data_IF_971669031067
#
_entry.id   IF_971669031067
#
_cell.length_a   1.000
_cell.length_b   1.000
_cell.length_c   1.000
_cell.angle_alpha   90.00
_cell.angle_beta   90.00
_cell.angle_gamma   90.00
#
_symmetry.space_group_name_H-M   'P 1'
#
loop_
_entity.id
_entity.type
_entity.pdbx_description
1 polymer ?
#
# COMPACT_ATOMS: atom_id res chain seq x y z
N UNK A 1 -22.36 6.45 -10.27
CA UNK A 1 -22.07 6.25 -11.55
C UNK A 1 -20.91 5.30 -11.98
N UNK A 2 -21.02 4.95 -12.86
CA UNK A 2 -19.78 3.92 -13.67
C UNK A 2 -18.11 5.10 -13.53
N UNK A 3 -17.15 4.16 -12.53
CA UNK A 3 -15.74 4.65 -13.31
C UNK A 3 -15.29 4.58 -14.64
N UNK A 4 -14.63 5.69 -14.70
CA UNK A 4 -14.56 6.03 -16.47
C UNK A 4 -12.65 6.20 -16.24
N UNK A 5 -12.65 6.96 -15.09
CA UNK A 5 -10.67 6.39 -15.33
C UNK A 5 -10.28 7.15 -13.88
N UNK A 6 -8.99 6.64 -13.62
CA UNK A 6 -7.87 7.09 -12.25
C UNK A 6 -6.81 7.98 -12.91
N UNK A 7 -6.88 8.07 -14.10
CA UNK A 7 -5.59 8.99 -14.31
C UNK A 7 -5.65 10.07 -13.58
N UNK A 8 -4.46 10.79 -13.19
CA UNK A 8 -4.30 12.01 -12.40
C UNK A 8 -4.63 12.93 -13.31
N UNK A 9 -3.50 12.59 -14.33
CA UNK A 9 -3.55 13.64 -15.81
C UNK A 9 -4.74 14.29 -16.19
N UNK A 10 -5.49 12.65 -16.90
CA UNK A 10 -6.73 13.19 -17.30
C UNK A 10 -8.13 13.42 -16.55
N UNK A 11 -7.82 13.54 -15.01
CA UNK A 11 -8.59 14.08 -14.02
C UNK A 11 -8.21 15.86 -14.55
N UNK A 12 -6.93 16.29 -14.16
CA UNK A 12 -6.60 17.71 -13.82
C UNK A 12 -6.56 18.22 -15.30
N UNK A 13 -6.79 17.31 -16.38
CA UNK A 13 -6.82 18.20 -17.94
C UNK A 13 -8.06 18.53 -17.86
N UNK A 14 -9.01 17.61 -17.38
CA UNK A 14 -10.62 17.85 -17.87
C UNK A 14 -11.13 18.81 -16.66
N UNK A 15 -10.39 19.15 -15.30
CA UNK A 15 -10.47 19.90 -14.30
C UNK A 15 -10.01 21.28 -15.08
N UNK A 16 -9.37 21.39 -15.48
CA UNK A 16 -8.67 22.72 -16.23
C UNK A 16 -9.23 23.97 -16.49
N UNK A 17 -9.22 24.91 -15.24
CA UNK A 17 -10.43 26.67 -15.92
C UNK A 17 -9.32 27.70 -15.89
N UNK A 18 -10.10 28.53 -16.51
CA UNK A 18 -9.54 29.73 -16.53
C UNK A 18 -10.03 30.37 -14.88
N UNK A 19 -8.94 31.56 -13.81
CA UNK A 19 -9.44 31.95 -13.24
C UNK A 19 -10.45 32.70 -12.78
N UNK A 20 -11.10 32.98 -14.02
CA UNK A 20 -12.06 33.89 -13.83
C UNK A 20 -13.52 32.92 -14.47
N UNK A 21 -13.39 31.39 -15.17
CA UNK A 21 -14.23 30.59 -14.86
C UNK A 21 -15.11 30.89 -13.82
N UNK A 22 -16.71 31.25 -14.25
CA UNK A 22 -17.89 30.80 -13.23
C UNK A 22 -17.63 29.60 -12.50
N UNK A 23 -18.17 29.75 -11.64
CA UNK A 23 -18.37 28.33 -10.83
C UNK A 23 -20.00 27.61 -11.36
N UNK A 24 -20.07 26.25 -11.59
CA UNK A 24 -21.84 25.82 -12.02
C UNK A 24 -22.22 25.74 -10.74
N UNK A 25 -23.84 25.66 -10.85
CA UNK A 25 -24.33 25.01 -9.65
C UNK A 25 -24.05 23.68 -9.30
N UNK A 26 -24.21 23.30 -7.74
CA UNK A 26 -23.70 22.16 -7.45
C UNK A 26 -24.65 21.27 -7.97
N UNK A 27 -24.22 20.13 -8.28
CA UNK A 27 -24.86 18.61 -8.82
C UNK A 27 -25.73 18.47 -7.55
N UNK A 28 -26.81 18.06 -7.80
CA UNK A 28 -27.86 17.39 -6.54
C UNK A 28 -27.53 15.99 -6.46
N UNK A 29 -26.94 15.41 -7.18
CA UNK A 29 -26.02 13.75 -6.52
C UNK A 29 -24.97 13.97 -6.35
N UNK A 30 -24.40 14.95 -6.09
CA UNK A 30 -22.86 14.66 -5.96
C UNK A 30 -21.80 13.47 -5.37
N UNK A 31 -22.52 14.02 -3.69
CA UNK A 31 -22.62 13.24 -2.65
C UNK A 31 -22.33 11.49 -2.93
N UNK A 32 -23.89 11.69 -3.82
CA UNK A 32 -23.80 9.96 -3.66
C UNK A 32 -22.74 9.43 -5.20
N UNK A 33 -22.60 10.39 -5.81
CA UNK A 33 -21.20 9.83 -6.59
C UNK A 33 -20.13 9.28 -6.34
N UNK A 34 -19.62 10.33 -5.20
CA UNK A 34 -18.43 10.54 -4.13
C UNK A 34 -18.60 9.11 -3.49
N UNK A 35 -19.49 8.98 -2.80
CA UNK A 35 -19.75 8.09 -1.86
C UNK A 35 -19.28 6.66 -2.68
N UNK A 36 -20.03 6.35 -3.95
CA UNK A 36 -19.84 5.75 -4.54
C UNK A 36 -18.27 5.26 -5.37
N UNK A 37 -17.80 6.20 -5.57
CA UNK A 37 -16.97 6.46 -5.97
C UNK A 37 -15.58 5.77 -4.94
N UNK A 38 -15.62 6.26 -4.06
CA UNK A 38 -15.01 5.81 -2.45
C UNK A 38 -15.16 4.20 -1.92
N UNK A 39 -16.52 3.86 -1.91
CA UNK A 39 -16.54 2.52 -2.01
C UNK A 39 -16.23 1.57 -2.98
N UNK A 40 -15.76 2.04 -3.81
CA UNK A 40 -15.06 1.23 -5.35
C UNK A 40 -13.81 1.41 -4.57
N UNK A 41 -12.66 2.51 -4.37
CA UNK A 41 -11.71 2.63 -4.22
C UNK A 41 -11.41 1.71 -2.41
N UNK A 42 -12.34 1.97 -1.41
CA UNK A 42 -11.89 0.80 -0.28
C UNK A 42 -12.26 -0.89 -0.97
N UNK A 43 -13.30 -0.86 -1.97
CA UNK A 43 -13.67 -2.63 -2.38
C UNK A 43 -12.08 -3.06 -2.96
N UNK A 44 -11.59 -2.38 -4.39
CA UNK A 44 -10.47 -2.72 -5.07
C UNK A 44 -9.32 -2.40 -3.91
N UNK A 45 -9.03 -1.54 -3.37
CA UNK A 45 -7.68 -1.72 -2.35
C UNK A 45 -7.85 -3.01 -1.15
N UNK A 46 -9.05 -2.98 -0.62
CA UNK A 46 -9.00 -4.78 -0.31
C UNK A 46 -9.20 -6.09 -1.13
N UNK A 47 -9.01 -5.64 -2.68
CA UNK A 47 -9.18 -6.83 -3.59
C UNK A 47 -7.26 -7.10 -3.80
N UNK A 48 -6.69 -5.84 -4.01
CA UNK A 48 -5.60 -6.33 -4.80
C UNK A 48 -4.37 -6.71 -3.70
N UNK A 49 -4.93 -7.58 -2.92
CA UNK A 49 -3.50 -8.60 -2.49
C UNK A 49 -4.03 -8.78 -0.72
N UNK A 50 -5.24 -8.42 -0.05
CA UNK A 50 -5.77 -9.54 1.35
C UNK A 50 -4.20 -8.66 2.27
N UNK A 51 -3.74 -8.76 3.70
CA UNK A 51 -3.29 -8.31 4.55
C UNK A 51 -1.87 -8.28 4.06
N UNK A 52 -1.12 -8.19 3.16
CA UNK A 52 0.06 -7.99 2.49
C UNK A 52 -0.01 -7.06 1.37
N UNK A 53 -0.70 -6.44 1.40
CA UNK A 53 -1.03 -5.77 -0.13
C UNK A 53 -0.39 -6.31 -0.97
N UNK A 54 -0.53 -5.50 -2.65
CA UNK A 54 0.07 -5.79 -3.95
C UNK A 54 0.92 -6.79 -3.92
N UNK A 55 1.02 -7.97 -4.89
CA UNK A 55 1.57 -9.12 -5.15
C UNK A 55 3.15 -8.63 -5.43
N UNK A 56 2.91 -7.16 -6.25
CA UNK A 56 4.41 -6.63 -6.86
C UNK A 56 5.15 -5.68 -5.46
N UNK A 57 4.80 -5.40 -4.61
CA UNK A 57 5.04 -4.40 -3.35
C UNK A 57 6.15 -5.04 -2.97
N UNK A 58 6.60 -4.61 -1.99
CA UNK A 58 8.26 -4.88 -1.13
C UNK A 58 7.45 -5.85 0.17
N UNK A 59 6.72 -5.36 0.74
CA UNK A 59 5.88 -6.93 1.89
C UNK A 59 5.57 -7.69 1.53
N UNK A 60 4.52 -7.81 0.42
CA UNK A 60 4.49 -9.05 -0.16
C UNK A 60 5.36 -9.83 -0.35
N UNK A 61 6.50 -9.37 -1.47
CA UNK A 61 7.43 -10.21 -2.09
C UNK A 61 9.01 -10.67 -0.64
N UNK A 62 8.90 -10.00 -0.20
CA UNK A 62 9.56 -9.85 0.94
C UNK A 62 9.12 -11.11 2.21
N UNK A 63 7.75 -11.35 2.13
CA UNK A 63 7.33 -12.09 3.15
C UNK A 63 7.12 -13.34 2.66
N UNK A 64 7.01 -13.70 1.27
CA UNK A 64 7.10 -14.80 0.71
C UNK A 64 8.49 -15.13 0.41
N UNK A 65 9.08 -14.18 -0.10
CA UNK A 65 10.60 -15.17 -0.33
C UNK A 65 11.17 -15.56 1.14
N UNK A 66 10.89 -14.47 2.36
CA UNK A 66 11.25 -15.26 3.56
C UNK A 66 10.65 -16.71 4.16
N UNK A 67 9.43 -16.85 4.03
CA UNK A 67 8.65 -18.00 4.23
C UNK A 67 9.27 -19.11 3.28
N UNK A 68 9.34 -19.38 1.90
CA UNK A 68 10.12 -20.38 1.41
C UNK A 68 11.37 -20.65 1.95
N UNK A 69 12.22 -19.00 1.88
CA UNK A 69 13.57 -19.55 2.88
C UNK A 69 13.48 -20.33 3.84
N UNK A 70 12.64 -19.67 5.11
CA UNK A 70 12.23 -20.79 6.58
C UNK A 70 12.03 -21.99 6.51
N UNK A 71 11.41 -22.37 5.69
CA UNK A 71 10.58 -23.68 5.03
C UNK A 71 12.10 -24.42 4.20
N UNK A 72 13.04 -23.87 3.76
CA UNK A 72 14.01 -24.63 3.06
C UNK A 72 15.41 -25.19 4.14
N UNK A 73 15.40 -23.68 5.02
CA UNK A 73 16.56 -23.95 6.04
C UNK A 73 16.36 -24.46 7.46
N UNK A 74 14.61 -25.09 7.01
CA UNK A 74 14.33 -25.63 8.57
C UNK A 74 14.81 -26.81 9.58
N UNK A 75 15.04 -27.07 10.66
CA UNK A 75 16.21 -27.97 11.05
C UNK A 75 17.89 -27.75 11.12
N UNK A 76 17.44 -26.48 10.78
CA UNK A 76 19.23 -26.14 10.37
C UNK A 76 20.10 -25.18 11.68
N UNK A 77 20.59 -24.65 11.59
CA UNK A 77 21.63 -23.59 12.06
C UNK A 77 20.83 -22.42 11.73
N UNK A 78 20.45 -22.59 10.75
CA UNK A 78 19.61 -20.70 10.49
C UNK A 78 18.25 -20.74 10.70
N UNK A 79 17.73 -21.85 11.08
CA UNK A 79 16.37 -22.22 11.29
C UNK A 79 16.34 -21.06 12.83
N UNK A 80 16.19 -19.98 12.49
CA UNK A 80 16.52 -18.83 13.96
C UNK A 80 15.08 -18.67 14.20
N UNK A 81 14.66 -18.13 15.73
CA UNK A 81 13.27 -17.90 16.23
C UNK A 81 13.17 -16.05 16.23
N UNK A 82 14.50 -16.00 15.74
CA UNK A 82 14.56 -13.95 14.90
C UNK A 82 14.20 -14.14 13.94
N UNK A 83 14.30 -15.13 12.76
CA UNK A 83 14.37 -14.70 11.90
C UNK A 83 12.29 -15.60 11.54
N UNK A 84 11.93 -16.26 12.34
CA UNK A 84 10.34 -16.23 12.43
C UNK A 84 9.62 -15.31 13.20
N UNK A 85 10.19 -14.40 14.19
CA UNK A 85 9.40 -13.42 14.13
C UNK A 85 9.39 -11.77 13.65
N UNK A 86 10.65 -12.04 12.89
CA UNK A 86 10.89 -11.06 11.39
C UNK A 86 9.89 -11.09 10.49
N UNK A 87 9.19 -12.67 10.10
CA UNK A 87 8.31 -13.26 9.25
C UNK A 87 7.15 -12.40 9.37
N UNK A 88 6.79 -12.82 10.91
CA UNK A 88 5.79 -12.44 11.65
C UNK A 88 5.02 -11.20 11.74
N UNK A 89 6.27 -10.07 12.26
CA UNK A 89 5.75 -8.60 11.98
C UNK A 89 5.83 -8.42 10.84
N UNK A 90 6.17 -8.47 9.83
CA UNK A 90 6.18 -8.34 8.35
C UNK A 90 4.22 -8.90 8.15
N UNK A 91 4.04 -9.79 8.23
CA UNK A 91 2.72 -10.64 8.29
C UNK A 91 1.56 -9.67 9.10
N UNK A 92 2.43 -9.62 10.18
CA UNK A 92 0.88 -8.49 11.10
C UNK A 92 0.80 -6.73 10.62
N UNK A 93 1.96 -6.66 10.53
CA UNK A 93 2.49 -5.02 10.71
C UNK A 93 2.66 -3.91 9.37
N UNK A 94 2.62 -2.82 8.89
CA UNK A 94 2.91 -2.23 7.99
C UNK A 94 4.36 -2.20 7.99
N UNK A 95 5.13 -2.24 6.99
CA UNK A 95 6.86 -1.76 6.61
C UNK A 95 6.64 0.12 6.93
N UNK A 96 7.90 -0.11 7.54
CA UNK A 96 8.37 1.52 7.75
C UNK A 96 8.42 1.83 6.06
N UNK A 97 8.36 3.31 5.80
CA UNK A 97 8.68 3.63 4.49
C UNK A 97 10.20 3.96 4.00
N UNK A 98 11.38 4.08 4.85
CA UNK A 98 12.87 3.40 4.79
C UNK A 98 12.79 2.31 4.78
N UNK A 99 12.00 1.18 5.51
CA UNK A 99 12.22 0.06 5.21
C UNK A 99 11.71 -0.41 3.54
N UNK A 100 10.53 -0.45 3.47
CA UNK A 100 9.94 -0.50 1.98
C UNK A 100 10.90 0.23 0.98
N UNK A 101 11.35 0.83 1.24
CA UNK A 101 12.30 1.37 -0.03
C UNK A 101 13.93 1.11 -0.33
N UNK A 102 14.49 0.46 0.96
CA UNK A 102 15.24 -0.48 1.63
C UNK A 102 15.24 -1.80 0.68
N UNK A 103 13.94 -2.80 0.84
CA UNK A 103 13.57 -3.77 0.51
C UNK A 103 13.43 -3.73 -1.23
N UNK A 104 12.69 -2.66 -1.05
CA UNK A 104 12.29 -2.67 -2.77
C UNK A 104 13.78 -2.36 -3.89
N UNK A 105 14.47 -1.45 -3.40
CA UNK A 105 16.13 -1.01 -3.97
C UNK A 105 16.63 -2.92 -3.50
N UNK A 106 17.01 -3.44 -2.73
CA UNK A 106 17.60 -4.86 -3.03
C UNK A 106 17.03 -5.93 -3.83
N UNK A 107 15.72 -6.12 -3.76
CA UNK A 107 14.68 -7.01 -4.59
C UNK A 107 14.68 -6.90 -6.25
N UNK A 108 14.88 -5.32 -6.67
CA UNK A 108 15.44 -4.67 -7.86
C UNK A 108 16.51 -5.15 -8.12
N UNK A 109 17.91 -5.38 -7.13
CA UNK A 109 18.84 -6.07 -7.70
C UNK A 109 19.28 -7.74 -7.24
N UNK A 110 18.10 -8.06 -7.44
CA UNK A 110 18.15 -9.70 -7.34
C UNK A 110 19.40 -9.82 -5.55
N UNK A 111 18.81 -9.00 -4.37
CA UNK A 111 19.55 -9.97 -2.85
C UNK A 111 19.18 -11.29 -3.05
N UNK A 112 20.14 -12.01 -2.46
CA UNK A 112 19.46 -13.62 -1.98
C UNK A 112 18.83 -13.63 -1.11
N UNK A 113 18.37 -14.59 -0.60
CA UNK A 113 17.18 -14.84 0.12
C UNK A 113 18.08 -15.14 1.48
N UNK A 114 18.85 -15.57 2.08
CA UNK A 114 20.07 -15.42 3.09
C UNK A 114 20.43 -13.93 3.15
N UNK A 115 20.38 -13.30 2.67
CA UNK A 115 20.89 -11.71 2.70
C UNK A 115 19.49 -10.64 2.86
N UNK A 116 18.55 -11.47 2.21
CA UNK A 116 17.46 -10.74 2.66
C UNK A 116 17.19 -11.26 4.05
N UNK A 117 17.06 -12.32 4.49
CA UNK A 117 16.42 -12.73 5.76
C UNK A 117 17.79 -11.83 6.77
N UNK A 118 19.07 -11.59 6.84
CA UNK A 118 19.95 -11.11 7.62
C UNK A 118 19.74 -9.59 7.31
N UNK A 119 19.21 -8.92 6.21
CA UNK A 119 18.41 -7.63 6.09
C UNK A 119 17.43 -7.17 7.05
N UNK A 120 16.54 -7.86 6.58
CA UNK A 120 15.03 -7.84 7.51
C UNK A 120 15.18 -8.12 9.25
N UNK A 121 16.11 -8.73 9.50
CA UNK A 121 16.52 -9.36 10.85
C UNK A 121 17.46 -8.17 11.51
N UNK A 122 18.11 -7.33 10.49
CA UNK A 122 18.84 -5.91 10.86
C UNK A 122 17.93 -5.29 10.81
N UNK A 123 17.13 -5.05 10.25
CA UNK A 123 15.90 -3.88 10.15
C UNK A 123 15.20 -3.90 11.60
N UNK A 124 15.13 -5.26 11.76
CA UNK A 124 13.45 -5.58 12.89
C UNK A 124 14.71 -4.93 13.98
N UNK A 125 15.81 -5.44 14.26
CA UNK A 125 16.43 -5.54 15.69
C UNK A 125 17.16 -3.92 16.07
N UNK A 126 16.88 -2.82 15.06
CA UNK A 126 17.10 -1.56 14.94
C UNK A 126 15.86 -0.71 14.92
N UNK A 127 14.64 -1.53 15.37
CA UNK A 127 13.16 -1.19 15.44
C UNK A 127 12.94 -0.56 13.95
N UNK A 128 13.42 -0.66 13.25
CA UNK A 128 13.58 0.25 11.83
C UNK A 128 12.49 -0.56 10.95
N UNK A 129 12.25 -2.02 11.00
CA UNK A 129 11.04 -2.67 9.48
C UNK A 129 9.95 -2.60 9.96
N UNK A 130 9.16 -2.27 10.87
CA UNK A 130 8.19 -2.61 11.22
C UNK A 130 7.21 -1.08 11.90
N UNK A 131 5.67 -0.32 11.49
CA UNK A 131 5.60 0.54 12.58
C UNK A 131 4.63 -0.85 13.25
N UNK A 132 5.01 -0.92 14.81
CA UNK A 132 4.57 -0.99 15.85
C UNK A 132 4.08 -0.53 17.02
N UNK A 133 2.89 0.29 16.70
CA UNK A 133 2.14 1.06 17.34
C UNK A 133 0.61 -0.07 17.44
N UNK A 134 0.44 0.01 18.85
CA UNK A 134 -0.69 -1.55 19.30
C UNK A 134 -1.93 -0.39 18.21
N UNK A 135 -2.55 -1.55 17.51
CA UNK A 135 -3.72 -1.57 17.24
C UNK A 135 -4.29 0.18 16.01
N UNK A 136 -3.32 0.64 15.43
CA UNK A 136 -3.54 1.77 14.55
C UNK A 136 -4.98 1.22 14.06
N UNK A 137 -6.30 1.24 14.53
CA UNK A 137 -7.64 1.30 13.76
C UNK A 137 -7.40 1.59 11.97
N UNK A 138 -7.63 0.47 11.65
CA UNK A 138 -7.79 0.97 9.78
C UNK A 138 -8.18 1.91 9.94
N UNK A 139 -7.37 3.61 9.96
CA UNK A 139 -8.12 4.83 9.95
C UNK A 139 -9.17 4.29 8.25
N UNK A 140 -10.35 4.87 8.57
CA UNK A 140 -10.85 4.74 7.49
C UNK A 140 -10.83 5.81 7.08
N UNK A 141 -10.77 6.14 5.08
CA UNK A 141 -10.49 7.03 4.26
C UNK A 141 -11.10 8.41 4.85
N UNK A 142 -10.75 9.51 5.13
CA UNK A 142 -11.11 10.99 5.04
C UNK A 142 -11.16 11.38 4.16
N UNK A 143 -12.33 11.85 3.42
CA UNK A 143 -12.18 12.84 2.63
C UNK A 143 -12.40 14.35 2.53
N UNK A 144 -10.97 14.81 2.41
CA UNK A 144 -10.18 15.85 2.60
C UNK A 144 -11.16 17.00 1.51
N UNK A 145 -11.49 16.75 0.49
CA UNK A 145 -11.96 17.26 -0.89
C UNK A 145 -12.31 16.09 -1.43
N UNK A 146 -13.64 17.02 -2.29
CA UNK A 146 -14.08 16.35 -3.46
C UNK A 146 -14.54 17.37 -4.62
N UNK A 147 -14.52 17.17 -5.95
CA UNK A 147 -15.13 18.29 -7.02
C UNK A 147 -15.99 17.47 -8.11
N UNK A 148 -16.72 17.93 -8.21
CA UNK A 148 -18.15 17.54 -9.18
C UNK A 148 -17.37 17.95 -10.85
N UNK A 149 -17.21 17.22 -11.55
CA UNK A 149 -17.47 17.78 -13.31
C UNK A 149 -18.29 17.33 -13.96
N UNK A 150 -19.13 18.89 -14.81
CA UNK A 150 -19.92 18.58 -15.82
C UNK A 150 -19.51 19.40 -17.00
N UNK A 151 -19.82 18.64 -17.87
CA UNK A 151 -20.06 19.13 -18.73
C UNK A 151 -21.03 20.39 -19.45
N UNK A 152 -20.16 21.61 -19.67
CA UNK A 152 -21.31 22.63 -20.74
C UNK A 152 -21.72 22.31 -21.32
N UNK A 153 -23.19 22.69 -21.46
CA UNK A 153 -24.53 22.27 -22.77
C UNK A 153 -24.23 23.22 -23.68
#
# INVERSE_FOLDING_TARGET
GTSVTESQFAILQAAACAPNTEALPPLQEHHDLVRKGTELILTEERLIGGQLGRPSGARFRTYQRLQQYAERIRGTLFDTPELKRAIDDIYRYPLRQAATDTLNRQLRTGITDEALANLVMLLRDEERLCVVQAARQTAEPQIICSLGLVAEK
#
